data_IF_712965569715
#
_entry.id   IF_712965569715
#
_cell.length_a   1.000
_cell.length_b   1.000
_cell.length_c   1.000
_cell.angle_alpha   90.00
_cell.angle_beta   90.00
_cell.angle_gamma   90.00
#
_symmetry.space_group_name_H-M   'P 1'
#
loop_
_entity.id
_entity.type
_entity.pdbx_description
1 polymer ?
#
# COMPACT_ATOMS: atom_id res chain seq x y z
N UNK A 1 3.99 5.76 1.02
CA UNK A 1 2.86 6.70 1.54
C UNK A 1 2.26 7.32 2.02
N UNK A 2 1.30 7.90 1.02
CA UNK A 2 0.25 7.71 0.72
C UNK A 2 -0.78 6.88 1.50
N UNK A 3 -0.93 5.72 0.73
CA UNK A 3 -1.98 4.62 0.77
C UNK A 3 -1.33 3.62 2.53
N UNK A 4 -0.20 3.44 2.82
CA UNK A 4 -0.04 3.32 4.20
C UNK A 4 -0.91 3.52 5.61
N UNK A 5 -0.36 5.41 4.97
CA UNK A 5 -0.73 6.07 6.30
C UNK A 5 -2.62 6.15 6.50
N UNK A 6 -2.91 5.84 5.14
CA UNK A 6 -4.45 5.75 5.28
C UNK A 6 -5.07 4.61 5.75
N UNK A 7 -3.99 3.67 5.56
CA UNK A 7 -4.73 2.03 5.96
C UNK A 7 -4.85 2.39 7.05
N UNK A 8 -3.72 3.08 7.70
CA UNK A 8 -3.30 2.89 9.32
C UNK A 8 -4.38 3.59 10.23
N UNK A 9 -4.88 4.91 9.45
CA UNK A 9 -6.06 5.67 10.03
C UNK A 9 -7.44 4.76 9.39
N UNK A 10 -7.41 4.17 8.84
CA UNK A 10 -8.55 2.82 8.77
C UNK A 10 -8.60 2.22 10.05
N UNK A 11 -7.10 1.54 10.33
CA UNK A 11 -7.48 0.47 11.16
C UNK A 11 -7.13 1.46 12.84
N UNK A 12 -6.88 1.98 12.60
CA UNK A 12 -6.78 3.00 14.08
C UNK A 12 -8.62 3.47 14.42
N UNK A 13 -9.16 3.90 13.33
CA UNK A 13 -10.48 3.98 13.57
C UNK A 13 -11.12 3.50 13.81
N UNK A 14 -11.33 1.97 12.61
CA UNK A 14 -12.25 0.65 13.26
C UNK A 14 -11.67 0.11 14.50
N UNK A 15 -10.50 0.39 15.17
CA UNK A 15 -9.91 -0.62 16.03
C UNK A 15 -9.49 0.08 17.75
N UNK A 16 -8.85 0.91 17.39
CA UNK A 16 -8.66 2.41 18.31
C UNK A 16 -7.09 1.66 18.97
N UNK A 17 -6.19 1.00 18.19
CA UNK A 17 -5.20 0.60 18.12
C UNK A 17 -4.00 1.09 17.20
N UNK A 18 -2.81 1.46 17.37
CA UNK A 18 -2.16 2.06 16.62
C UNK A 18 -1.02 0.94 16.23
N UNK A 19 -0.59 1.12 15.12
CA UNK A 19 0.13 0.13 14.36
C UNK A 19 1.09 0.91 13.69
N UNK A 20 1.96 0.38 14.20
CA UNK A 20 3.63 0.44 13.46
C UNK A 20 4.23 0.25 12.34
N UNK A 21 3.25 -0.88 11.42
CA UNK A 21 3.53 -2.20 10.43
C UNK A 21 3.75 -1.05 9.11
N UNK A 22 4.93 -1.29 8.32
CA UNK A 22 5.20 -0.29 7.32
C UNK A 22 4.93 -0.91 5.88
N UNK A 23 4.42 -2.42 6.54
CA UNK A 23 4.29 -2.98 5.38
C UNK A 23 2.60 -3.02 4.68
N UNK A 24 2.20 -2.02 3.43
CA UNK A 24 1.02 -1.99 3.19
C UNK A 24 0.61 -3.14 2.63
N UNK A 25 0.93 -4.23 2.62
CA UNK A 25 0.19 -5.84 2.26
C UNK A 25 0.00 -6.56 3.72
N UNK A 26 0.64 -6.39 4.66
CA UNK A 26 0.19 -6.37 6.01
C UNK A 26 -0.89 -6.06 6.45
N UNK A 27 -1.16 -4.56 5.94
CA UNK A 27 -1.64 -3.62 6.28
C UNK A 27 -3.38 -3.92 6.11
N UNK A 28 -3.28 -4.23 5.31
CA UNK A 28 -4.54 -4.95 3.57
C UNK A 28 -5.16 -6.17 5.01
N UNK A 29 -4.12 -6.49 5.04
CA UNK A 29 -4.68 -8.50 5.47
C UNK A 29 -5.23 -8.37 6.85
N UNK A 30 -4.71 -7.04 7.67
CA UNK A 30 -5.23 -6.66 9.15
C UNK A 30 -6.71 -6.18 8.58
N UNK A 31 -7.18 -5.42 7.92
CA UNK A 31 -8.00 -4.75 7.13
C UNK A 31 -9.01 -5.38 7.10
N UNK A 32 -8.52 -6.24 6.04
CA UNK A 32 -8.95 -7.87 5.53
C UNK A 32 -10.15 -8.41 6.75
N UNK A 33 -9.64 -8.60 8.05
CA UNK A 33 -9.48 -9.46 8.79
C UNK A 33 -10.92 -8.90 9.77
N UNK A 34 -10.57 -7.50 10.18
CA UNK A 34 -10.89 -6.78 10.91
C UNK A 34 -12.16 -6.21 10.55
N UNK A 35 -12.54 -5.84 8.67
CA UNK A 35 -13.77 -5.93 8.24
C UNK A 35 -14.52 -7.66 8.13
N UNK A 36 -13.79 -8.00 7.92
CA UNK A 36 -14.56 -9.63 7.63
C UNK A 36 -14.63 -9.81 6.19
N UNK A 37 -13.03 -9.12 5.42
CA UNK A 37 -13.46 -9.32 3.52
C UNK A 37 -12.37 -10.31 3.18
N UNK A 38 -12.80 -10.52 1.81
CA UNK A 38 -11.72 -10.81 1.09
C UNK A 38 -11.40 -10.22 -0.30
N UNK A 39 -9.94 -9.64 -0.20
CA UNK A 39 -9.18 -8.78 -0.85
C UNK A 39 -8.97 -9.26 -2.43
N UNK A 40 -9.17 -8.59 -3.27
CA UNK A 40 -8.65 -9.52 -4.68
C UNK A 40 -6.69 -9.47 -5.00
N UNK A 41 -6.35 -10.44 -5.36
CA UNK A 41 -5.02 -10.53 -5.94
C UNK A 41 -4.23 -9.38 -6.10
N UNK A 42 -5.34 -8.90 -7.39
CA UNK A 42 -4.64 -7.47 -7.73
C UNK A 42 -4.12 -6.28 -6.75
N UNK A 43 -5.31 -6.17 -5.55
CA UNK A 43 -4.94 -5.35 -4.58
C UNK A 43 -3.26 -5.75 -3.66
N UNK A 44 -3.07 -6.93 -3.74
CA UNK A 44 -1.63 -7.11 -2.98
C UNK A 44 -0.85 -7.41 -4.15
N UNK A 45 -0.82 -7.25 -5.23
CA UNK A 45 -0.20 -6.60 -6.57
C UNK A 45 0.68 -5.54 -6.12
N UNK A 46 -0.65 -4.73 -6.11
CA UNK A 46 -0.42 -3.29 -6.46
C UNK A 46 -0.06 -2.73 -4.72
N UNK A 47 0.09 -3.05 -4.11
CA UNK A 47 0.56 -3.43 -2.27
C UNK A 47 2.18 -3.60 -2.56
N UNK A 48 2.55 -4.70 -3.47
CA UNK A 48 3.65 -5.32 -3.72
C UNK A 48 4.63 -3.94 -4.72
N UNK A 49 3.95 -4.10 -5.54
CA UNK A 49 4.97 -2.81 -6.49
C UNK A 49 4.93 -1.26 -5.67
N UNK A 50 3.82 -0.70 -4.88
CA UNK A 50 4.09 0.12 -4.34
C UNK A 50 5.16 0.16 -3.32
N UNK A 51 5.29 -1.04 -2.30
CA UNK A 51 6.48 -1.27 -1.62
C UNK A 51 8.14 -1.41 -2.28
N UNK A 52 7.88 -1.70 -3.70
CA UNK A 52 9.16 -1.75 -4.06
C UNK A 52 9.82 -0.26 -4.37
N UNK A 53 8.88 0.51 -4.92
CA UNK A 53 8.95 2.16 -4.96
C UNK A 53 9.34 2.77 -4.08
N UNK A 54 8.86 2.46 -2.24
CA UNK A 54 9.47 2.76 -1.72
C UNK A 54 11.14 3.14 -1.00
N UNK A 55 11.17 1.62 -1.50
CA UNK A 55 13.22 1.66 -1.37
C UNK A 55 13.69 1.99 -2.58
N UNK A 56 13.34 1.59 -3.45
CA UNK A 56 14.10 1.96 -4.90
C UNK A 56 13.79 3.31 -4.88
N UNK A 57 12.86 4.30 -4.99
CA UNK A 57 12.74 5.68 -5.04
C UNK A 57 13.83 6.37 -4.19
N UNK A 58 14.04 6.26 -3.31
CA UNK A 58 14.99 6.61 -2.19
C UNK A 58 16.64 6.60 -1.71
N UNK A 59 16.70 5.07 -2.01
CA UNK A 59 18.24 4.76 -2.24
C UNK A 59 18.91 3.50 -3.25
N UNK A 60 19.61 4.19 -3.74
CA UNK A 60 20.44 4.11 -5.40
C UNK A 60 21.15 2.64 -4.39
N UNK A 61 20.41 1.63 -4.56
CA UNK A 61 20.76 0.45 -4.43
C UNK A 61 21.63 -0.31 -6.31
N UNK A 62 21.06 -2.26 -5.63
CA UNK A 62 21.80 -2.77 -6.95
C UNK A 62 20.58 -2.92 -7.81
N UNK A 63 19.61 -2.36 -8.13
CA UNK A 63 18.59 -1.96 -8.79
C UNK A 63 18.13 -0.48 -8.66
N UNK A 64 18.74 0.34 -10.15
CA UNK A 64 18.04 1.25 -10.28
C UNK A 64 16.55 1.45 -10.66
N UNK A 65 15.77 1.58 -9.93
CA UNK A 65 14.67 2.06 -11.07
C UNK A 65 14.42 3.12 -11.43
N UNK A 66 14.80 3.05 -12.93
CA UNK A 66 14.06 4.52 -13.54
C UNK A 66 12.80 4.72 -13.26
N UNK A 67 12.60 6.04 -12.65
CA UNK A 67 11.09 6.45 -12.34
C UNK A 67 10.95 7.51 -13.51
N UNK A 68 10.57 6.40 -14.74
CA UNK A 68 10.03 7.12 -16.00
C UNK A 68 8.53 7.20 -15.63
N UNK A 69 8.11 7.82 -16.39
CA UNK A 69 6.60 8.86 -16.52
C UNK A 69 5.22 7.15 -16.29
N UNK A 70 5.48 5.78 -16.93
CA UNK A 70 5.40 4.73 -17.12
C UNK A 70 5.07 4.01 -15.41
N UNK A 71 6.21 4.35 -15.09
CA UNK A 71 6.50 3.96 -13.32
C UNK A 71 5.36 5.20 -12.58
N UNK A 72 5.61 5.94 -12.49
CA UNK A 72 5.06 7.30 -11.93
C UNK A 72 3.26 6.90 -12.05
N UNK A 73 2.82 6.59 -13.31
CA UNK A 73 1.25 6.35 -13.69
C UNK A 73 1.36 5.18 -13.24
N UNK A 74 2.16 4.05 -12.85
CA UNK A 74 0.94 3.01 -12.75
C UNK A 74 1.42 3.28 -10.98
N UNK A 75 1.86 3.83 -10.20
CA UNK A 75 2.54 3.82 -9.15
C UNK A 75 0.56 4.96 -8.56
N UNK A 76 0.36 5.55 -9.18
CA UNK A 76 -0.62 6.33 -9.29
C UNK A 76 -2.07 5.38 -9.26
N UNK A 77 -2.28 4.73 -10.20
CA UNK A 77 -3.32 3.74 -10.73
C UNK A 77 -3.25 2.37 -9.40
N UNK A 78 -2.13 2.11 -9.05
CA UNK A 78 -2.15 1.36 -7.69
C UNK A 78 -2.69 1.98 -6.35
N UNK A 79 -2.05 3.01 -6.06
CA UNK A 79 -2.44 3.75 -5.22
C UNK A 79 -4.06 3.75 -5.03
N UNK A 80 -4.78 4.45 -6.07
CA UNK A 80 -5.94 4.82 -6.38
C UNK A 80 -7.16 3.33 -6.63
N UNK A 81 -6.69 1.85 -6.54
CA UNK A 81 -6.96 0.83 -6.55
C UNK A 81 -7.50 0.54 -4.87
N UNK A 82 -6.57 0.68 -4.47
CA UNK A 82 -6.18 0.23 -2.91
C UNK A 82 -6.81 1.37 -2.18
N UNK A 83 -7.03 2.63 -2.49
CA UNK A 83 -7.86 3.81 -1.82
C UNK A 83 -9.40 3.50 -2.17
N UNK A 84 -9.82 3.07 -3.34
CA UNK A 84 -11.05 2.60 -3.59
C UNK A 84 -11.61 2.10 -2.81
N UNK A 85 -10.90 0.98 -1.87
CA UNK A 85 -11.75 0.11 -0.95
C UNK A 85 -11.77 0.87 0.37
N UNK A 86 -11.42 2.07 0.35
CA UNK A 86 -11.27 2.28 1.65
C UNK A 86 -12.58 3.95 1.94
N UNK A 87 -12.93 3.92 0.84
CA UNK A 87 -14.03 4.75 0.84
C UNK A 87 -15.35 4.60 1.29
#
# INVERSE_FOLDING_TARGET
>A
MAVELRLKGVLIQNTGAVTYIPSIRRLLREKAKVENITLGERVFDCAEYLSLMYLGSRYPGEEVIDLERSEAEKCVRCMEEILSLLT
#
